data_IF_906227740717
#
_entry.id   IF_906227740717
#
_cell.length_a   1.000
_cell.length_b   1.000
_cell.length_c   1.000
_cell.angle_alpha   90.00
_cell.angle_beta   90.00
_cell.angle_gamma   90.00
#
_symmetry.space_group_name_H-M   'P 1'
#
loop_
_entity.id
_entity.type
_entity.pdbx_description
1 polymer ?
#
# COMPACT_ATOMS: atom_id res chain seq x y z
N UNK A 1 28.17 -16.69 -25.16
CA UNK A 1 27.75 -15.27 -26.29
C UNK A 1 27.49 -14.14 -25.04
N UNK A 2 26.80 -13.83 -24.05
CA UNK A 2 26.39 -12.82 -23.27
C UNK A 2 28.17 -12.70 -22.69
N UNK A 3 28.69 -13.34 -21.87
CA UNK A 3 29.69 -13.28 -21.53
C UNK A 3 31.21 -13.04 -22.41
N UNK A 4 30.73 -13.41 -23.41
CA UNK A 4 31.89 -12.72 -24.46
C UNK A 4 31.59 -11.52 -24.94
N UNK A 5 30.72 -10.86 -24.95
CA UNK A 5 30.28 -10.06 -25.52
C UNK A 5 30.77 -8.65 -24.24
N UNK A 6 30.38 -9.56 -22.96
CA UNK A 6 31.25 -8.34 -21.83
C UNK A 6 32.20 -8.47 -21.99
N UNK A 7 33.01 -9.39 -22.06
CA UNK A 7 34.74 -9.77 -21.62
C UNK A 7 35.45 -8.52 -23.21
N UNK A 8 34.75 -8.78 -24.44
CA UNK A 8 35.21 -7.97 -25.53
C UNK A 8 35.02 -6.29 -25.26
N UNK A 9 34.00 -5.95 -24.83
CA UNK A 9 33.66 -5.00 -24.40
C UNK A 9 34.10 -4.00 -22.63
N UNK A 10 34.45 -4.90 -22.11
CA UNK A 10 35.15 -4.42 -21.10
C UNK A 10 36.95 -4.35 -21.54
N UNK A 11 37.67 -4.36 -22.57
CA UNK A 11 38.92 -4.34 -23.22
C UNK A 11 39.31 -5.93 -23.10
N UNK A 12 38.75 -7.50 -22.54
CA UNK A 12 39.69 -8.37 -22.18
C UNK A 12 39.49 -9.76 -23.39
N UNK A 13 38.90 -9.07 -24.43
CA UNK A 13 38.94 -9.74 -25.61
C UNK A 13 39.83 -11.30 -25.64
N UNK A 14 41.51 -10.75 -25.17
CA UNK A 14 42.36 -11.16 -26.08
C UNK A 14 42.66 -12.37 -24.57
N UNK A 15 41.94 -11.97 -23.59
CA UNK A 15 42.74 -12.62 -21.73
C UNK A 15 41.68 -14.16 -22.21
N UNK A 16 42.35 -14.88 -20.92
CA UNK A 16 42.07 -16.06 -21.05
C UNK A 16 41.23 -15.92 -19.67
N UNK A 17 39.83 -16.36 -20.15
CA UNK A 17 39.08 -16.29 -18.89
C UNK A 17 38.27 -17.70 -18.97
N UNK A 18 37.52 -18.25 -17.84
CA UNK A 18 36.78 -19.34 -17.19
C UNK A 18 35.34 -18.62 -17.04
N UNK A 19 34.32 -19.04 -17.81
CA UNK A 19 32.96 -18.91 -16.73
C UNK A 19 32.19 -19.66 -16.37
N UNK A 20 31.28 -19.34 -15.25
CA UNK A 20 31.25 -20.82 -14.71
C UNK A 20 29.10 -20.00 -14.47
N UNK A 21 28.18 -20.90 -14.62
CA UNK A 21 26.70 -20.09 -14.75
C UNK A 21 26.36 -20.87 -13.84
N UNK A 22 25.55 -20.20 -12.49
CA UNK A 22 24.98 -20.89 -11.04
C UNK A 22 23.60 -21.20 -11.44
N UNK A 23 22.88 -21.91 -10.83
CA UNK A 23 21.50 -22.52 -11.13
C UNK A 23 20.95 -22.77 -9.89
N UNK A 24 21.36 -22.28 -8.46
CA UNK A 24 21.43 -22.68 -7.11
C UNK A 24 20.65 -21.20 -6.62
N UNK A 25 21.30 -19.85 -7.27
CA UNK A 25 20.36 -18.58 -6.66
C UNK A 25 19.07 -17.81 -7.34
N UNK A 26 18.14 -17.41 -6.57
CA UNK A 26 16.86 -16.73 -7.20
C UNK A 26 17.08 -16.37 -8.11
N UNK A 27 18.43 -15.55 -8.91
CA UNK A 27 18.41 -15.05 -10.00
C UNK A 27 19.09 -16.11 -10.71
N UNK A 28 19.01 -16.21 -11.99
CA UNK A 28 20.40 -16.30 -12.91
C UNK A 28 21.50 -15.56 -12.64
N UNK A 29 22.67 -15.69 -12.75
CA UNK A 29 24.04 -15.29 -12.62
C UNK A 29 24.95 -16.11 -12.89
N UNK A 30 26.08 -15.82 -13.12
CA UNK A 30 27.54 -16.25 -13.92
C UNK A 30 28.54 -15.65 -13.14
N UNK A 31 29.65 -16.53 -12.69
CA UNK A 31 30.91 -16.02 -12.45
C UNK A 31 31.42 -16.13 -13.69
N UNK A 32 33.06 -14.73 -14.55
CA UNK A 32 33.82 -14.75 -15.00
C UNK A 32 35.12 -14.35 -13.97
N UNK A 33 35.99 -15.25 -14.40
CA UNK A 33 37.76 -15.04 -13.96
C UNK A 33 38.60 -15.38 -14.95
N UNK A 34 39.38 -13.97 -15.29
CA UNK A 34 40.32 -13.79 -16.18
C UNK A 34 41.81 -13.12 -15.26
N UNK A 35 42.78 -13.32 -16.09
CA UNK A 35 43.90 -12.39 -15.71
C UNK A 35 43.75 -11.47 -16.06
N UNK A 36 44.36 -10.00 -15.02
CA UNK A 36 44.59 -8.53 -15.98
C UNK A 36 46.12 -8.75 -16.49
N UNK A 37 46.99 -9.73 -16.44
CA UNK A 37 48.56 -9.52 -17.29
C UNK A 37 48.40 -10.12 -18.66
N UNK A 38 48.69 -9.12 -19.47
CA UNK A 38 48.78 -9.61 -20.77
C UNK A 38 49.44 -10.39 -21.68
N UNK A 39 49.74 -10.79 -22.87
CA UNK A 39 50.61 -11.97 -22.77
C UNK A 39 51.89 -10.89 -23.14
N UNK A 40 52.28 -9.76 -23.34
CA UNK A 40 53.00 -8.77 -23.30
C UNK A 40 54.11 -8.41 -21.98
N UNK A 41 53.30 -9.04 -21.06
CA UNK A 41 53.70 -8.83 -19.56
C UNK A 41 52.76 -7.21 -18.82
N UNK A 42 52.16 -6.50 -19.86
CA UNK A 42 51.38 -5.13 -19.39
C UNK A 42 50.14 -5.40 -18.51
N UNK A 43 50.16 -4.74 -17.41
CA UNK A 43 48.22 -4.86 -16.61
C UNK A 43 47.83 -4.28 -17.47
N UNK A 44 46.49 -4.75 -17.65
CA UNK A 44 44.90 -4.16 -17.24
C UNK A 44 44.62 -3.61 -16.26
N UNK A 45 44.56 -1.97 -16.34
CA UNK A 45 44.34 -1.36 -15.13
C UNK A 45 42.95 -1.59 -15.10
N UNK A 46 42.80 -2.26 -13.55
CA UNK A 46 41.03 -2.43 -13.42
C UNK A 46 40.64 -1.01 -12.39
N UNK A 47 41.50 0.31 -12.33
CA UNK A 47 40.57 1.33 -11.75
C UNK A 47 39.63 1.70 -12.28
N UNK A 48 38.33 1.80 -11.61
CA UNK A 48 37.32 2.52 -12.10
C UNK A 48 36.37 1.17 -13.38
N UNK A 49 37.27 0.48 -13.21
CA UNK A 49 36.40 -0.35 -14.54
C UNK A 49 35.14 -0.61 -14.57
N UNK A 50 34.44 -0.47 -13.56
CA UNK A 50 33.32 -1.36 -13.13
C UNK A 50 32.11 0.81 -13.69
N UNK A 51 32.63 1.34 -13.65
CA UNK A 51 32.11 2.70 -13.50
C UNK A 51 32.26 2.98 -15.46
N UNK A 52 33.58 2.90 -15.74
CA UNK A 52 34.03 2.76 -17.07
C UNK A 52 33.91 2.37 -18.25
N UNK A 53 34.02 0.82 -17.99
CA UNK A 53 33.48 -0.01 -18.88
C UNK A 53 32.71 -1.08 -18.72
N UNK A 54 32.64 -1.34 -17.14
CA UNK A 54 31.54 -2.58 -17.41
C UNK A 54 30.08 -1.70 -17.47
N UNK A 55 29.90 -0.43 -16.90
CA UNK A 55 28.69 -0.06 -16.91
C UNK A 55 27.93 -0.11 -18.22
N UNK A 56 28.72 0.59 -19.44
CA UNK A 56 28.10 0.66 -20.50
C UNK A 56 28.34 -0.02 -21.43
N UNK A 57 29.09 -1.50 -20.96
CA UNK A 57 29.19 -2.58 -21.35
C UNK A 57 27.62 -3.48 -21.18
N UNK A 58 27.53 -3.10 -20.24
CA UNK A 58 25.95 -3.53 -19.50
C UNK A 58 24.82 -3.11 -20.58
N UNK A 59 24.66 -2.11 -20.52
CA UNK A 59 23.86 -1.05 -21.45
C UNK A 59 23.81 -1.47 -22.68
N UNK A 60 24.87 -1.93 -23.46
CA UNK A 60 24.93 -2.34 -24.65
C UNK A 60 24.38 -3.47 -24.85
N UNK A 61 24.84 -4.34 -23.94
CA UNK A 61 24.53 -6.20 -23.69
C UNK A 61 22.87 -6.34 -23.75
N UNK A 62 22.51 -4.85 -22.70
CA UNK A 62 20.77 -5.48 -22.57
C UNK A 62 19.96 -4.96 -23.61
N UNK A 63 20.52 -4.16 -25.11
CA UNK A 63 20.12 -4.07 -25.69
C UNK A 63 20.09 -5.12 -26.77
N UNK A 64 21.18 -5.55 -27.00
CA UNK A 64 21.79 -6.37 -28.12
C UNK A 64 21.46 -7.94 -27.97
N UNK A 65 21.12 -8.45 -26.61
CA UNK A 65 20.61 -9.76 -26.14
C UNK A 65 19.35 -9.48 -25.91
N UNK A 66 18.37 -8.36 -25.96
CA UNK A 66 16.98 -8.49 -25.67
C UNK A 66 16.42 -8.52 -24.36
N UNK A 67 17.77 -8.19 -23.02
CA UNK A 67 17.71 -8.24 -21.65
C UNK A 67 16.97 -7.44 -20.98
N UNK A 68 16.46 -7.47 -20.08
CA UNK A 68 15.72 -6.27 -19.28
C UNK A 68 16.67 -5.10 -19.23
N UNK A 69 16.17 -3.40 -19.43
CA UNK A 69 17.29 -2.72 -19.32
C UNK A 69 16.73 -2.16 -17.33
N UNK A 70 17.84 -2.48 -16.92
CA UNK A 70 18.07 -1.80 -15.53
C UNK A 70 18.25 -0.90 -15.54
N UNK A 71 18.47 0.38 -16.06
CA UNK A 71 18.56 1.91 -16.19
C UNK A 71 17.00 2.51 -15.81
N UNK A 72 15.73 1.81 -16.23
CA UNK A 72 14.38 1.82 -16.58
C UNK A 72 13.96 1.61 -15.53
N UNK A 73 14.40 0.76 -14.62
CA UNK A 73 13.98 0.56 -12.74
C UNK A 73 14.44 2.02 -12.49
N UNK A 74 14.09 3.46 -12.79
CA UNK A 74 14.04 4.29 -12.03
C UNK A 74 13.35 3.31 -10.95
N UNK A 75 13.33 3.60 -9.37
CA UNK A 75 12.36 2.86 -8.09
C UNK A 75 11.70 4.63 -7.83
N UNK A 76 10.67 4.13 -9.05
CA UNK A 76 9.65 4.55 -8.69
C UNK A 76 8.81 5.02 -7.14
N UNK A 77 9.87 5.93 -5.96
CA UNK A 77 8.55 5.53 -5.11
C UNK A 77 7.31 5.89 -4.95
N UNK A 78 6.87 6.06 -6.20
CA UNK A 78 5.66 6.59 -6.60
C UNK A 78 5.08 5.22 -7.38
N UNK A 79 5.45 4.17 -7.22
CA UNK A 79 4.34 2.69 -7.66
C UNK A 79 4.44 2.49 -6.09
N UNK A 80 2.98 2.67 -6.12
CA UNK A 80 2.10 2.42 -4.35
C UNK A 80 2.47 1.23 -4.44
N UNK A 81 2.41 0.46 -2.88
CA UNK A 81 2.78 -0.93 -2.47
C UNK A 81 1.35 -1.21 -3.08
N UNK A 82 1.81 -2.76 -4.14
CA UNK A 82 0.97 -2.97 -4.16
C UNK A 82 0.66 -4.25 -3.45
N UNK A 83 -0.59 -4.89 -3.47
CA UNK A 83 -1.10 -6.17 -2.56
C UNK A 83 -0.51 -7.73 -3.74
N UNK A 84 -0.31 -8.35 -3.07
CA UNK A 84 0.46 -9.34 -3.82
C UNK A 84 -0.96 -9.89 -4.86
N UNK A 85 -1.06 -10.04 -5.97
CA UNK A 85 -1.63 -10.94 -6.71
C UNK A 85 -1.83 -12.55 -6.41
N UNK A 86 -3.05 -12.49 -5.87
CA UNK A 86 -3.05 -14.24 -5.58
C UNK A 86 -2.72 -15.55 -6.71
N UNK A 87 -3.43 -15.20 -7.96
CA UNK A 87 -2.98 -15.89 -8.86
C UNK A 87 -1.37 -15.95 -8.81
N UNK A 88 -0.47 -15.18 -9.27
CA UNK A 88 0.87 -15.44 -8.91
C UNK A 88 1.51 -15.86 -7.88
N UNK A 89 0.70 -15.61 -6.23
CA UNK A 89 1.50 -16.70 -5.26
C UNK A 89 1.11 -18.39 -5.20
N UNK A 90 0.33 -18.70 -6.05
CA UNK A 90 0.42 -19.93 -6.53
C UNK A 90 1.83 -20.17 -7.34
N UNK A 91 2.46 -19.74 -8.14
CA UNK A 91 3.48 -20.33 -8.69
C UNK A 91 4.63 -20.15 -8.27
N UNK A 92 5.71 -21.06 -7.63
CA UNK A 92 6.49 -21.12 -7.49
C UNK A 92 7.42 -20.52 -6.04
N UNK A 93 8.47 -21.11 -5.67
CA UNK A 93 9.03 -20.35 -4.45
C UNK A 93 9.70 -18.93 -4.58
N UNK A 94 10.31 -18.73 -5.72
CA UNK A 94 11.18 -17.68 -6.02
C UNK A 94 10.35 -15.99 -6.32
N UNK A 95 8.91 -16.32 -6.76
CA UNK A 95 7.99 -15.42 -7.04
C UNK A 95 7.66 -14.82 -5.79
N UNK A 96 6.90 -16.26 -5.11
CA UNK A 96 6.32 -15.09 -3.58
C UNK A 96 7.95 -14.50 -2.43
N UNK A 97 9.07 -15.03 -2.70
CA UNK A 97 10.01 -14.43 -1.90
C UNK A 97 10.03 -13.20 -2.07
N UNK A 98 9.79 -12.82 -3.72
CA UNK A 98 10.16 -11.30 -3.97
C UNK A 98 9.59 -10.80 -3.91
N UNK A 99 7.45 -10.82 -3.81
CA UNK A 99 6.74 -10.29 -4.04
C UNK A 99 6.57 -9.87 -2.20
N UNK A 100 6.52 -10.82 -1.04
CA UNK A 100 6.56 -10.37 0.05
C UNK A 100 7.80 -9.80 0.24
N UNK A 101 9.20 -9.70 0.16
CA UNK A 101 10.51 -8.52 -0.05
C UNK A 101 9.94 -7.48 -0.20
N UNK A 102 9.06 -7.39 -1.74
CA UNK A 102 8.73 -5.95 -2.44
C UNK A 102 7.98 -5.23 -1.17
N UNK A 103 6.80 -6.21 -0.66
CA UNK A 103 5.77 -5.23 0.43
C UNK A 103 6.51 -4.88 1.35
N UNK A 104 7.46 -6.06 2.19
CA UNK A 104 7.97 -5.62 3.21
C UNK A 104 8.78 -4.30 2.92
N UNK A 105 9.92 -4.33 1.89
CA UNK A 105 10.67 -3.10 1.55
C UNK A 105 9.93 -1.83 1.71
N UNK A 106 8.31 -2.01 0.94
CA UNK A 106 7.77 -0.85 1.06
C UNK A 106 7.43 -0.40 2.18
N UNK A 107 6.78 -1.37 3.31
CA UNK A 107 6.02 -1.31 4.32
C UNK A 107 6.91 -0.64 5.08
N UNK A 108 8.02 -1.34 5.90
CA UNK A 108 9.11 -1.02 6.51
C UNK A 108 9.61 0.29 6.85
N UNK A 109 10.18 0.98 5.11
CA UNK A 109 10.21 2.30 5.16
C UNK A 109 8.95 3.39 5.23
N UNK A 110 8.22 3.19 4.43
CA UNK A 110 7.00 4.00 4.10
C UNK A 110 6.23 3.90 5.16
N UNK A 111 5.74 3.28 5.80
CA UNK A 111 4.81 3.16 7.20
C UNK A 111 4.91 3.19 8.58
N UNK A 112 4.35 3.76 9.24
CA UNK A 112 4.72 4.12 11.11
C UNK A 112 3.77 3.36 11.65
N UNK A 113 4.06 1.88 12.33
CA UNK A 113 3.67 1.13 13.15
C UNK A 113 4.40 0.85 14.51
N UNK A 114 4.06 0.48 15.70
CA UNK A 114 4.42 0.22 17.29
C UNK A 114 4.59 -0.85 17.82
N UNK A 115 3.98 -1.34 16.96
CA UNK A 115 3.83 -3.14 17.38
C UNK A 115 3.88 -4.12 16.14
N UNK A 116 3.92 -5.34 16.88
CA UNK A 116 3.48 -6.68 15.46
C UNK A 116 2.60 -6.37 15.33
N UNK A 117 1.46 -6.19 16.03
CA UNK A 117 -0.28 -6.27 16.34
C UNK A 117 -0.50 -5.39 15.22
N UNK A 118 -0.03 -4.13 14.96
CA UNK A 118 -0.36 -2.92 14.30
C UNK A 118 0.31 -2.69 12.63
N UNK A 119 1.82 -4.03 12.80
CA UNK A 119 2.52 -4.33 11.56
C UNK A 119 1.67 -5.30 11.12
N UNK A 120 0.76 -6.47 11.20
CA UNK A 120 0.36 -7.47 10.67
C UNK A 120 -0.81 -6.79 10.56
N UNK A 121 -1.46 -6.08 10.99
CA UNK A 121 -2.79 -5.52 10.38
C UNK A 121 -3.20 -4.71 9.05
N UNK A 122 -0.99 -3.67 8.94
CA UNK A 122 -0.69 -3.40 7.45
C UNK A 122 -0.52 -4.46 6.34
N UNK A 123 0.19 -5.37 7.18
CA UNK A 123 0.35 -6.89 5.93
C UNK A 123 -0.33 -7.10 5.44
N UNK A 124 -1.93 -7.42 6.46
CA UNK A 124 -3.11 -8.21 5.55
C UNK A 124 -3.78 -6.99 4.52
N UNK A 125 -3.87 -6.16 4.58
CA UNK A 125 -4.27 -5.25 3.39
C UNK A 125 -3.37 -5.55 1.93
N UNK A 126 -1.99 -5.93 1.98
CA UNK A 126 -1.05 -6.23 0.99
C UNK A 126 -1.38 -8.18 0.55
N UNK A 127 -2.29 -8.94 1.66
CA UNK A 127 -1.96 -9.98 2.01
C UNK A 127 -1.00 -11.02 2.17
N UNK A 128 -0.67 -10.49 2.98
CA UNK A 128 0.97 -11.20 3.79
C UNK A 128 0.63 -11.14 5.25
N UNK A 129 0.87 -11.99 5.80
CA UNK A 129 1.11 -12.33 7.38
C UNK A 129 2.43 -12.15 8.07
N UNK A 130 2.96 -12.09 9.14
CA UNK A 130 4.06 -12.19 9.69
C UNK A 130 3.52 -13.11 11.03
N UNK A 131 4.08 -13.79 11.36
CA UNK A 131 3.76 -14.93 12.13
C UNK A 131 4.77 -15.80 12.89
N UNK A 132 5.03 -15.65 14.52
CA UNK A 132 5.41 -16.13 15.26
C UNK A 132 5.34 -17.60 15.67
N UNK A 133 4.40 -18.25 15.19
CA UNK A 133 3.91 -19.44 15.65
C UNK A 133 2.97 -19.58 16.80
N UNK A 134 2.59 -21.00 16.92
CA UNK A 134 1.85 -21.44 18.39
C UNK A 134 2.89 -20.81 19.85
N UNK A 135 2.38 -20.35 21.01
CA UNK A 135 3.51 -20.03 21.96
C UNK A 135 4.12 -21.55 22.45
N UNK A 136 3.50 -22.45 22.37
CA UNK A 136 4.49 -23.82 23.14
C UNK A 136 5.43 -24.17 21.26
N UNK A 137 5.38 -23.17 20.88
CA UNK A 137 6.47 -23.94 19.44
C UNK A 137 8.04 -23.09 19.63
N UNK A 138 8.88 -24.34 18.98
CA UNK A 138 10.25 -23.89 19.26
C UNK A 138 10.52 -22.27 19.20
N UNK A 139 9.50 -22.44 17.31
CA UNK A 139 9.83 -21.06 17.12
C UNK A 139 9.44 -19.91 17.64
N UNK A 140 8.27 -19.87 18.48
CA UNK A 140 8.09 -18.61 19.26
C UNK A 140 8.95 -18.26 20.67
N UNK A 141 9.90 -19.79 21.04
CA UNK A 141 10.99 -19.83 22.40
C UNK A 141 12.25 -19.23 21.79
N UNK A 142 12.33 -19.29 20.45
CA UNK A 142 13.40 -18.70 19.99
C UNK A 142 13.02 -17.45 19.34
N UNK A 143 11.65 -16.71 19.72
CA UNK A 143 11.09 -15.71 19.00
C UNK A 143 12.12 -15.35 17.32
N UNK A 144 11.04 -16.56 17.12
CA UNK A 144 11.50 -16.73 15.38
C UNK A 144 10.03 -15.51 14.84
N UNK A 145 10.10 -15.44 13.51
CA UNK A 145 9.39 -15.00 12.40
C UNK A 145 9.22 -15.50 11.56
N UNK A 146 8.24 -15.63 10.88
CA UNK A 146 7.83 -16.50 9.33
C UNK A 146 7.35 -15.48 8.82
N UNK A 147 7.44 -15.48 7.10
CA UNK A 147 6.25 -14.95 6.77
C UNK A 147 5.28 -15.34 5.44
N UNK A 148 4.09 -14.86 5.69
CA UNK A 148 2.96 -16.16 4.44
C UNK A 148 2.64 -15.26 3.80
N UNK A 149 2.04 -15.41 2.51
CA UNK A 149 0.92 -14.76 1.77
C UNK A 149 -0.49 -15.40 2.11
N UNK A 150 -1.32 -14.95 2.28
CA UNK A 150 -3.02 -15.15 2.72
C UNK A 150 -4.02 -15.20 1.52
N UNK A 151 -4.44 -16.20 1.60
CA UNK A 151 -5.72 -15.94 0.84
C UNK A 151 -6.73 -14.52 0.77
N UNK A 152 -7.83 -14.71 0.12
CA UNK A 152 -8.99 -13.80 0.15
C UNK A 152 -9.87 -14.04 1.04
N UNK A 153 -9.65 -14.91 1.99
CA UNK A 153 -10.49 -15.43 3.25
C UNK A 153 -9.47 -15.12 4.63
N UNK A 154 -8.16 -14.75 4.43
CA UNK A 154 -7.06 -14.39 5.25
C UNK A 154 -6.42 -16.32 5.98
N UNK A 155 -6.30 -17.06 5.21
CA UNK A 155 -5.71 -18.40 5.10
C UNK A 155 -4.54 -17.97 4.72
N UNK A 156 -3.45 -18.69 5.24
CA UNK A 156 -2.28 -19.19 4.75
C UNK A 156 -2.16 -19.98 3.40
N UNK A 157 -1.71 -19.38 2.31
CA UNK A 157 -1.01 -19.95 1.29
C UNK A 157 0.42 -19.98 1.14
N UNK A 158 0.91 -21.48 0.75
CA UNK A 158 2.45 -21.65 0.79
C UNK A 158 3.00 -21.88 1.21
N UNK A 159 4.82 -21.72 1.25
CA UNK A 159 5.04 -21.91 2.15
C UNK A 159 5.72 -21.59 2.68
N UNK A 160 5.66 -20.85 4.48
CA UNK A 160 6.01 -19.75 5.21
C UNK A 160 7.67 -19.59 5.25
N UNK A 161 8.01 -18.20 4.70
CA UNK A 161 9.30 -17.86 4.34
C UNK A 161 9.97 -17.22 6.25
N UNK A 162 11.28 -17.76 6.19
CA UNK A 162 11.71 -17.60 7.52
C UNK A 162 12.00 -15.94 7.21
N UNK A 163 12.06 -15.21 8.13
CA UNK A 163 12.49 -13.41 8.38
C UNK A 163 14.18 -13.62 8.14
N UNK A 164 14.64 -13.99 8.60
CA UNK A 164 15.97 -14.28 8.40
C UNK A 164 16.61 -14.67 7.20
N UNK A 165 16.01 -15.23 6.18
CA UNK A 165 16.11 -15.58 4.87
C UNK A 165 15.88 -13.87 3.64
N UNK A 166 15.06 -13.27 3.96
CA UNK A 166 15.41 -11.84 3.70
C UNK A 166 16.51 -11.31 3.55
N UNK A 167 16.60 -10.09 2.60
CA UNK A 167 17.63 -9.80 2.63
C UNK A 167 17.55 -8.35 3.65
N UNK A 168 16.58 -7.63 4.11
CA UNK A 168 16.31 -6.39 4.62
C UNK A 168 16.09 -7.47 6.48
N UNK A 169 16.21 -8.45 6.60
CA UNK A 169 16.43 -9.43 7.91
C UNK A 169 15.30 -8.69 8.88
N UNK A 170 13.79 -8.55 8.20
CA UNK A 170 12.69 -8.08 9.03
C UNK A 170 12.47 -9.06 10.37
N UNK A 171 12.98 -9.72 11.15
CA UNK A 171 13.42 -10.59 12.25
C UNK A 171 12.80 -9.67 13.47
N UNK A 172 11.55 -10.24 14.52
CA UNK A 172 11.53 -10.02 15.53
C UNK A 172 12.23 -8.70 16.28
N UNK A 173 13.29 -9.12 16.58
CA UNK A 173 14.70 -7.87 16.93
C UNK A 173 14.85 -6.52 16.22
N UNK A 174 14.80 -7.00 14.90
CA UNK A 174 14.84 -5.64 13.61
C UNK A 174 13.10 -4.57 13.69
N UNK A 175 12.69 -5.91 13.98
CA UNK A 175 10.99 -5.06 14.38
C UNK A 175 11.32 -4.34 15.50
N UNK A 176 11.54 -4.92 16.70
CA UNK A 176 11.04 -4.01 17.81
C UNK A 176 11.95 -2.45 18.19
N UNK A 177 13.42 -2.57 17.17
CA UNK A 177 14.30 -1.26 17.29
C UNK A 177 13.61 -0.43 16.17
N UNK A 178 12.49 -0.54 15.32
CA UNK A 178 11.86 -0.09 14.42
C UNK A 178 10.57 0.60 15.22
N UNK A 179 10.17 -0.71 16.32
CA UNK A 179 8.96 -0.04 17.00
C UNK A 179 8.91 1.17 17.69
N UNK A 180 10.52 0.89 18.94
CA UNK A 180 11.02 2.10 19.48
C UNK A 180 11.25 2.95 18.75
N UNK A 181 11.84 3.18 17.94
CA UNK A 181 12.29 4.28 17.23
C UNK A 181 10.74 5.23 16.61
N UNK A 182 10.06 3.84 16.22
CA UNK A 182 8.19 4.91 15.77
C UNK A 182 7.54 5.31 16.82
N UNK A 183 7.59 4.92 18.50
CA UNK A 183 6.80 5.67 19.58
C UNK A 183 7.86 6.79 19.89
N UNK A 184 9.29 7.04 20.04
CA UNK A 184 9.64 8.40 20.59
C UNK A 184 9.20 9.35 19.58
N UNK A 185 8.60 9.33 18.69
CA UNK A 185 8.42 10.22 17.56
C UNK A 185 6.87 10.81 18.19
N UNK A 186 6.80 11.65 17.87
CA UNK A 186 5.11 12.57 18.40
C UNK A 186 4.02 11.72 17.13
N UNK A 187 3.48 11.23 17.99
CA UNK A 187 1.99 11.04 17.23
C UNK A 187 1.95 11.86 15.69
N UNK A 188 2.27 11.46 14.59
CA UNK A 188 1.55 12.11 13.33
C UNK A 188 0.37 12.16 13.31
N UNK A 189 -0.27 12.69 12.84
CA UNK A 189 -1.67 12.55 12.23
C UNK A 189 -3.09 11.54 12.70
N UNK A 190 -2.76 11.33 14.02
CA UNK A 190 -4.27 11.35 14.86
C UNK A 190 -5.23 11.47 14.41
N UNK A 191 -5.13 13.17 14.63
CA UNK A 191 -6.08 14.29 14.54
C UNK A 191 -6.58 14.23 13.27
N UNK A 192 -5.55 14.65 12.13
CA UNK A 192 -6.27 14.09 10.50
C UNK A 192 -7.05 13.00 10.31
N UNK A 193 -6.16 11.52 10.76
CA UNK A 193 -6.93 10.03 10.81
C UNK A 193 -8.53 10.61 11.21
N UNK A 194 -8.42 11.05 12.25
CA UNK A 194 -9.68 11.17 13.15
C UNK A 194 -10.49 11.80 12.52
N UNK A 195 -10.24 13.21 12.02
CA UNK A 195 -11.29 14.37 11.12
C UNK A 195 -11.78 13.60 9.76
N UNK A 196 -11.10 12.37 9.10
CA UNK A 196 -11.25 12.03 7.91
C UNK A 196 -12.42 10.55 8.11
N UNK A 197 -12.44 10.12 9.44
CA UNK A 197 -12.97 8.82 10.31
C UNK A 197 -14.11 9.57 10.37
N UNK A 198 -14.19 10.59 11.29
CA UNK A 198 -15.55 11.52 11.58
C UNK A 198 -16.12 12.23 10.30
N UNK A 199 -16.03 12.16 9.22
CA UNK A 199 -16.31 13.26 7.90
C UNK A 199 -17.26 11.66 7.08
N UNK A 200 -16.67 10.54 7.35
CA UNK A 200 -17.39 8.98 6.90
C UNK A 200 -18.92 8.96 7.93
N UNK A 201 -18.32 8.66 9.37
CA UNK A 201 -19.19 8.47 10.02
C UNK A 201 -20.30 9.31 10.64
N UNK A 202 -20.32 10.28 10.30
CA UNK A 202 -21.12 11.81 10.74
C UNK A 202 -22.69 11.85 10.02
N UNK A 203 -22.30 11.01 9.11
CA UNK A 203 -23.20 10.90 7.93
C UNK A 203 -24.30 9.74 8.06
N UNK A 204 -23.80 8.87 8.93
CA UNK A 204 -24.84 7.93 9.42
C UNK A 204 -25.18 7.51 10.91
N UNK A 205 -26.22 7.21 11.00
CA UNK A 205 -26.72 6.89 12.71
C UNK A 205 -26.37 5.31 12.83
N UNK A 206 -26.71 4.10 11.56
CA UNK A 206 -26.51 3.06 12.01
C UNK A 206 -25.32 2.70 10.55
N UNK A 207 -24.67 1.51 10.71
CA UNK A 207 -23.41 1.38 9.38
C UNK A 207 -23.81 -0.26 9.73
N UNK A 208 -23.50 -0.79 8.07
CA UNK A 208 -23.47 -2.13 8.15
C UNK A 208 -22.00 -2.06 8.13
N UNK A 209 -21.06 -3.24 8.06
CA UNK A 209 -19.51 -3.70 8.59
C UNK A 209 -19.65 -3.03 7.19
N UNK A 210 -19.61 -3.93 6.11
CA UNK A 210 -19.11 -3.81 4.77
C UNK A 210 -19.46 -2.27 4.44
N UNK A 211 -20.49 -1.52 4.32
CA UNK A 211 -20.66 0.09 4.19
C UNK A 211 -19.33 0.70 5.11
N UNK A 212 -19.33 0.35 6.50
CA UNK A 212 -18.33 1.23 7.14
C UNK A 212 -16.68 0.83 6.53
N UNK A 213 -16.55 -0.30 5.82
CA UNK A 213 -15.15 -0.56 5.41
C UNK A 213 -15.07 0.26 4.34
N UNK A 214 -15.80 -0.26 3.35
CA UNK A 214 -15.90 0.52 2.13
C UNK A 214 -16.02 2.04 2.19
N UNK A 215 -16.71 2.56 2.89
CA UNK A 215 -16.37 4.33 2.89
C UNK A 215 -15.58 5.24 3.34
N UNK A 216 -14.71 3.79 4.72
CA UNK A 216 -13.36 4.29 5.28
C UNK A 216 -12.39 4.20 3.98
N UNK A 217 -12.43 3.23 2.98
CA UNK A 217 -11.89 3.08 2.27
C UNK A 217 -11.07 4.08 1.08
N UNK A 218 -12.56 4.33 0.79
CA UNK A 218 -12.67 5.85 -0.17
C UNK A 218 -11.98 6.60 0.05
N UNK A 219 -11.72 6.92 1.50
CA UNK A 219 -10.76 8.07 2.18
C UNK A 219 -9.49 7.63 1.98
N UNK A 220 -9.33 6.51 2.04
CA UNK A 220 -8.15 6.06 2.05
C UNK A 220 -7.27 5.87 3.70
N UNK A 221 -8.53 5.24 4.20
CA UNK A 221 -8.10 4.73 5.78
C UNK A 221 -8.58 3.43 5.84
N UNK A 222 -7.87 1.97 5.85
CA UNK A 222 -8.46 0.63 6.20
C UNK A 222 -8.78 0.78 7.39
N UNK A 223 -9.84 0.39 7.95
CA UNK A 223 -10.22 -0.31 9.30
C UNK A 223 -9.94 -1.87 9.08
N UNK A 224 -9.41 -2.37 10.22
CA UNK A 224 -8.96 -3.44 10.64
C UNK A 224 -10.11 -3.87 12.40
N UNK A 225 -10.41 -4.63 11.95
CA UNK A 225 -11.20 -4.86 12.96
C UNK A 225 -10.70 -6.31 13.40
N UNK A 226 -10.50 -6.56 15.24
CA UNK A 226 -10.36 -7.85 15.40
C UNK A 226 -11.48 -8.31 16.62
N UNK A 227 -11.91 -9.66 16.15
CA UNK A 227 -12.90 -10.17 17.00
C UNK A 227 -12.10 -11.55 17.53
N UNK A 228 -12.47 -11.90 18.67
CA UNK A 228 -12.55 -13.19 19.37
C UNK A 228 -13.22 -14.50 18.44
N UNK A 229 -13.28 -15.58 18.21
CA UNK A 229 -14.03 -16.77 18.33
C UNK A 229 -15.11 -16.98 18.42
N UNK A 230 -15.56 -15.94 19.33
CA UNK A 230 -17.26 -15.63 19.57
C UNK A 230 -18.22 -14.33 18.83
N UNK A 231 -16.56 -13.97 18.17
CA UNK A 231 -17.49 -12.56 17.11
C UNK A 231 -17.76 -11.73 18.30
N UNK A 232 -17.26 -11.14 19.16
CA UNK A 232 -16.68 -10.67 20.06
C UNK A 232 -15.83 -9.59 19.86
N UNK A 233 -16.23 -8.06 19.39
CA UNK A 233 -15.16 -6.91 18.72
C UNK A 233 -14.43 -6.70 20.32
N UNK A 234 -12.95 -6.70 19.99
CA UNK A 234 -12.21 -6.54 21.39
C UNK A 234 -11.10 -5.25 20.87
N UNK A 235 -10.83 -5.26 19.50
CA UNK A 235 -9.75 -4.45 18.83
C UNK A 235 -10.25 -3.33 17.70
N UNK A 236 -9.96 -1.98 17.36
CA UNK A 236 -9.67 -1.66 16.45
C UNK A 236 -7.86 -1.28 15.79
N UNK A 237 -7.80 -1.22 14.52
CA UNK A 237 -6.92 -0.62 14.26
C UNK A 237 -7.21 -0.03 12.85
N UNK A 238 -6.73 0.97 12.38
CA UNK A 238 -7.02 2.26 11.42
C UNK A 238 -5.59 2.53 10.58
N UNK A 239 -5.66 2.17 9.54
CA UNK A 239 -5.01 2.24 8.58
C UNK A 239 -4.81 3.12 7.92
N UNK A 240 -4.35 4.52 8.17
CA UNK A 240 -4.29 5.66 7.06
C UNK A 240 -3.25 6.04 6.01
N UNK A 241 -3.71 5.81 4.81
CA UNK A 241 -2.58 5.42 3.76
C UNK A 241 -1.86 6.08 2.84
N UNK A 242 -2.57 7.75 3.37
CA UNK A 242 -2.91 8.96 2.85
C UNK A 242 -1.34 9.35 3.92
N UNK A 243 -0.99 9.24 5.05
CA UNK A 243 -0.66 9.79 5.88
C UNK A 243 0.67 8.59 6.73
N UNK A 244 0.45 7.54 6.00
CA UNK A 244 1.57 5.55 6.03
C UNK A 244 1.49 5.83 7.75
N UNK A 245 0.40 5.96 8.19
CA UNK A 245 0.22 5.63 9.81
C UNK A 245 -0.94 4.39 10.18
N UNK A 246 -0.42 3.50 11.49
CA UNK A 246 -1.38 2.88 11.74
C UNK A 246 -1.54 3.00 13.20
N UNK A 247 -2.96 3.18 13.44
CA UNK A 247 -3.21 4.14 14.41
C UNK A 247 -4.36 3.05 15.27
N UNK A 248 -3.80 2.23 16.18
CA UNK A 248 -4.96 1.54 17.34
C UNK A 248 -5.84 2.69 17.73
N UNK A 249 -7.79 2.29 17.71
CA UNK A 249 -8.98 3.02 17.94
C UNK A 249 -9.25 3.39 19.36
N UNK A 250 -8.09 2.93 20.14
CA UNK A 250 -7.99 3.67 21.47
C UNK A 250 -7.23 4.35 21.58
N UNK A 251 -5.91 4.76 20.62
CA UNK A 251 -5.10 5.74 20.53
C UNK A 251 -5.60 7.09 19.95
N UNK A 252 -6.75 7.09 18.66
CA UNK A 252 -7.52 8.06 19.10
C UNK A 252 -8.57 8.68 19.43
N UNK A 253 -9.01 7.90 20.31
CA UNK A 253 -9.82 8.27 21.46
C UNK A 253 -11.23 7.08 21.55
N UNK A 254 -11.62 7.54 22.70
CA UNK A 254 -12.75 6.33 23.04
C UNK A 254 -13.53 5.91 22.08
N UNK A 255 -14.36 6.86 20.96
CA UNK A 255 -15.40 7.28 20.07
C UNK A 255 -14.71 6.33 18.87
N UNK A 256 -13.55 5.85 18.61
CA UNK A 256 -13.06 5.16 17.64
C UNK A 256 -12.46 3.48 18.33
N UNK A 257 -12.59 3.10 19.40
CA UNK A 257 -12.98 1.99 20.13
C UNK A 257 -13.57 1.32 19.91
N UNK A 258 -13.39 -0.37 20.44
CA UNK A 258 -13.87 -1.34 19.56
C UNK A 258 -15.68 -0.67 20.19
N UNK A 259 -15.84 -1.04 21.58
CA UNK A 259 -17.58 -0.68 22.05
C UNK A 259 -18.07 0.83 20.60
N UNK A 260 -17.67 1.67 20.55
CA UNK A 260 -18.08 2.95 19.80
C UNK A 260 -18.14 2.01 18.81
N UNK A 261 -17.15 1.46 18.21
CA UNK A 261 -17.60 0.67 16.61
C UNK A 261 -19.04 -0.13 16.73
N UNK A 262 -18.94 -1.12 17.89
CA UNK A 262 -20.25 -2.16 17.84
C UNK A 262 -21.09 -1.02 17.92
N UNK A 263 -21.45 -0.47 18.73
CA UNK A 263 -22.62 0.33 18.87
C UNK A 263 -22.97 1.41 17.53
N UNK A 264 -22.10 1.63 16.65
CA UNK A 264 -22.69 2.15 15.37
C UNK A 264 -22.24 1.14 14.51
N UNK A 265 -22.02 0.04 14.92
CA UNK A 265 -22.82 -1.18 13.51
C UNK A 265 -24.56 -1.36 13.82
N UNK A 266 -24.84 -1.66 12.45
CA UNK A 266 -26.29 -2.55 12.49
C UNK A 266 -27.04 -3.23 11.55
N UNK A 267 -28.15 -3.85 11.42
CA UNK A 267 -28.32 -4.72 10.25
C UNK A 267 -28.33 -4.10 9.19
N UNK A 268 -28.84 -2.78 8.99
CA UNK A 268 -29.29 -1.67 7.88
C UNK A 268 -28.28 -0.12 7.81
N UNK A 269 -27.94 0.15 6.77
CA UNK A 269 -27.39 1.40 7.06
C UNK A 269 -28.68 2.42 7.15
N UNK A 270 -28.35 3.30 8.04
CA UNK A 270 -29.42 4.44 8.24
C UNK A 270 -28.46 5.67 8.41
N UNK A 271 -28.72 6.59 7.56
CA UNK A 271 -28.11 7.91 7.72
C UNK A 271 -29.05 9.14 8.46
N UNK A 272 -27.76 9.97 8.61
CA UNK A 272 -28.72 10.67 10.01
C UNK A 272 -29.39 12.08 9.15
N UNK A 273 -30.49 12.10 9.26
CA UNK A 273 -31.60 12.41 8.69
C UNK A 273 -31.60 14.09 10.01
N UNK A 274 -31.45 15.37 9.14
CA UNK A 274 -31.30 16.73 9.91
C UNK A 274 -32.59 17.31 9.94
N UNK A 275 -33.41 16.86 9.86
CA UNK A 275 -35.05 16.91 9.14
C UNK A 275 -35.47 16.52 10.55
N UNK A 276 -35.74 17.72 11.61
CA UNK A 276 -36.81 17.55 12.40
C UNK A 276 -37.99 16.69 12.00
N UNK A 277 -37.81 15.45 12.86
CA UNK A 277 -39.72 14.69 12.71
C UNK A 277 -40.71 15.85 13.66
N UNK A 278 -41.44 15.79 12.15
CA UNK A 278 -42.83 16.48 13.09
C UNK A 278 -43.42 16.18 13.95
N UNK A 279 -43.63 16.90 15.23
CA UNK A 279 -44.75 15.92 15.82
C UNK A 279 -45.86 15.41 15.64
N UNK A 280 -46.19 14.25 15.99
CA UNK A 280 -47.40 13.51 15.78
C UNK A 280 -48.43 14.73 15.82
N UNK A 281 -48.98 15.34 14.85
CA UNK A 281 -50.23 15.71 15.38
C UNK A 281 -51.67 15.59 15.81
N UNK A 282 -51.98 15.76 16.78
CA UNK A 282 -53.56 15.51 17.28
C UNK A 282 -54.35 14.93 15.89
N UNK A 283 -55.32 14.17 15.79
CA UNK A 283 -55.85 14.22 14.40
C UNK A 283 -57.37 15.17 13.82
N UNK A 284 -57.04 15.10 12.69
CA UNK A 284 -58.55 15.41 12.34
C UNK A 284 -58.97 14.08 11.54
N UNK A 285 -60.02 13.52 12.06
CA UNK A 285 -61.16 12.60 10.71
C UNK A 285 -61.64 13.44 10.02
N UNK A 286 -60.88 13.53 8.47
CA UNK A 286 -61.62 13.76 7.53
C UNK A 286 -61.81 12.64 6.14
N UNK A 287 -63.35 12.17 6.47
CA UNK A 287 -63.25 11.52 5.34
C UNK A 287 -63.18 11.68 3.98
N UNK A 288 -62.40 11.56 2.70
CA UNK A 288 -62.65 11.67 1.11
C UNK A 288 -62.31 10.70 0.49
N UNK A 289 -63.11 9.55 0.36
CA UNK A 289 -63.12 9.04 -0.87
C UNK A 289 -62.09 8.72 -1.94
N UNK A 290 -61.81 7.67 -1.94
CA UNK A 290 -61.57 7.05 -3.22
C UNK A 290 -61.74 7.77 -4.37
N UNK A 291 -60.96 8.11 -5.06
CA UNK A 291 -60.70 7.74 -6.63
C UNK A 291 -59.13 7.83 -7.57
N UNK A 292 -59.33 7.00 -8.05
CA UNK A 292 -57.76 6.72 -9.02
C UNK A 292 -58.31 7.70 -10.18
N UNK A 293 -56.86 8.16 -10.34
CA UNK A 293 -56.81 9.47 -11.41
C UNK A 293 -55.09 8.97 -11.45
N UNK A 294 -54.34 8.88 -13.03
CA UNK A 294 -53.46 8.75 -13.54
C UNK A 294 -52.68 10.29 -14.05
N UNK A 295 -51.44 10.03 -13.93
CA UNK A 295 -50.45 11.25 -14.68
C UNK A 295 -50.55 12.56 -14.10
N UNK A 296 -49.02 12.66 -13.62
CA UNK A 296 -48.92 13.87 -13.42
C UNK A 296 -48.23 14.19 -14.60
N UNK A 297 -48.99 16.00 -14.67
CA UNK A 297 -47.60 17.23 -14.72
C UNK A 297 -47.72 18.25 -14.22
N UNK A 298 -46.63 18.87 -13.46
CA UNK A 298 -46.88 20.24 -13.02
C UNK A 298 -45.79 20.25 -11.91
N UNK A 299 -44.67 20.61 -11.76
CA UNK A 299 -43.92 21.68 -10.96
C UNK A 299 -42.36 21.98 -12.02
N UNK A 300 -42.21 21.29 -12.59
CA UNK A 300 -40.59 22.00 -13.40
C UNK A 300 -40.96 22.82 -14.42
N UNK A 301 -42.28 22.39 -15.19
CA UNK A 301 -42.76 23.65 -16.06
C UNK A 301 -42.80 25.20 -15.07
N UNK A 302 -42.97 25.43 -13.73
CA UNK A 302 -43.09 26.52 -13.26
C UNK A 302 -41.87 27.30 -13.28
N UNK A 303 -40.69 26.80 -13.25
CA UNK A 303 -39.33 27.27 -12.58
C UNK A 303 -38.88 27.82 -14.10
N UNK A 304 -39.16 27.76 -14.99
CA UNK A 304 -38.52 27.30 -16.34
C UNK A 304 -38.82 28.33 -17.32
N UNK A 305 -39.63 29.34 -17.10
CA UNK A 305 -40.22 30.32 -17.83
C UNK A 305 -39.40 31.99 -17.63
N UNK A 306 -38.44 32.17 -18.85
CA UNK A 306 -37.45 33.36 -18.59
C UNK A 306 -38.40 34.47 -18.31
N UNK A 307 -37.58 35.49 -18.11
CA UNK A 307 -37.49 37.09 -18.49
C UNK A 307 -36.35 38.19 -18.10
N UNK A 308 -36.09 38.41 -19.18
CA UNK A 308 -34.58 39.56 -19.02
C UNK A 308 -34.69 40.73 -18.47
N UNK A 309 -33.65 41.23 -18.02
CA UNK A 309 -32.78 42.06 -18.93
C UNK A 309 -31.71 43.01 -17.87
N UNK A 310 -30.74 43.22 -18.74
CA UNK A 310 -30.01 44.34 -18.66
C UNK A 310 -28.83 44.81 -17.62
N UNK A 311 -27.55 44.83 -17.92
CA UNK A 311 -26.76 45.80 -17.70
C UNK A 311 -25.46 45.92 -17.73
N UNK A 312 -24.25 46.06 -19.01
CA UNK A 312 -23.08 46.44 -18.52
C UNK A 312 -22.52 47.65 -17.78
N UNK A 313 -21.24 47.24 -17.42
CA UNK A 313 -20.21 47.75 -17.92
C UNK A 313 -19.03 47.12 -17.97
N UNK A 314 -18.20 47.50 -18.76
CA UNK A 314 -16.65 47.42 -19.00
C UNK A 314 -16.21 47.42 -17.96
N UNK A 315 -14.76 46.70 -17.55
CA UNK A 315 -13.19 47.25 -17.75
C UNK A 315 -11.91 46.04 -17.50
N UNK A 316 -11.27 46.52 -18.66
CA UNK A 316 -9.90 46.26 -18.43
C UNK A 316 -8.79 45.75 -17.62
N UNK A 317 -8.46 45.04 -17.33
CA UNK A 317 -6.98 44.47 -16.71
C UNK A 317 -6.01 43.35 -17.63
N UNK A 318 -5.18 43.29 -18.12
CA UNK A 318 -3.90 42.76 -18.99
C UNK A 318 -3.20 41.56 -17.61
N UNK A 319 -3.15 40.65 -17.72
CA UNK A 319 -1.60 39.87 -16.95
C UNK A 319 -0.33 39.68 -18.14
N UNK A 320 0.66 40.40 -17.56
CA UNK A 320 1.50 40.42 -18.55
C UNK A 320 2.57 39.03 -17.61
N UNK A 321 3.13 37.99 -18.05
CA UNK A 321 3.92 37.24 -18.27
C UNK A 321 5.09 37.71 -18.16
N UNK A 322 6.01 37.59 -16.99
CA UNK A 322 7.49 37.54 -16.73
C UNK A 322 8.35 36.44 -16.93
N UNK A 323 9.14 36.13 -17.70
CA UNK A 323 9.96 35.11 -17.38
C UNK A 323 11.21 35.55 -17.15
N UNK A 324 11.91 34.87 -16.12
CA UNK A 324 13.21 35.35 -15.64
C UNK A 324 14.38 34.50 -15.91
N UNK A 325 14.93 34.58 -16.90
CA UNK A 325 16.70 33.87 -17.14
C UNK A 325 17.72 34.68 -16.46
N UNK A 326 18.52 33.44 -14.93
CA UNK A 326 19.65 33.97 -15.50
C UNK A 326 20.50 32.27 -15.04
N UNK A 327 21.29 32.70 -16.37
CA UNK A 327 23.07 32.64 -15.91
C UNK A 327 23.06 32.24 -14.82
#
# INVERSE_FOLDING_TARGET
>A
AIAMSYMDRIGFADQPYLVYRHHDAGHQHMHIVSTSIQNDATCISLHNIARDRSEPARKAIELEFGLLVAENKKKNPSAGIRPIDLERASYGKLSTKRAISSVLEGVLHSYRFTSLAEFNALLRCFNVVADRGLEDSEMFKKEGLVYAVLDGVGNKIGVPLKASSFYAKPTLKTLEKIFARNSLKPKPDARLTARKIDRVISRFEKLTRSTLLSELRKNGVELVIRENESGLIYGTTYIDHGLRAVIKGSALGKSYGAKAIVEMLGPLDVGRTYLKPSAPGVGVVGKTSMLFGNAGKGLVDVLLADTFEATEPELLRKRKTARKRRR
#
